data_IF_335047741057
#
_entry.id   IF_335047741057
#
_cell.length_a   1.000
_cell.length_b   1.000
_cell.length_c   1.000
_cell.angle_alpha   90.00
_cell.angle_beta   90.00
_cell.angle_gamma   90.00
#
_symmetry.space_group_name_H-M   'P 1'
#
loop_
_entity.id
_entity.type
_entity.pdbx_description
1 polymer ?
#
# COMPACT_ATOMS: atom_id res chain seq x y z
N UNK A 1 -19.92 -5.43 -27.99
CA UNK A 1 -17.95 -5.43 -28.72
C UNK A 1 -17.87 -4.91 -26.60
N UNK A 2 -16.97 -6.04 -26.27
CA UNK A 2 -16.25 -5.61 -25.06
C UNK A 2 -14.86 -5.74 -25.48
N UNK A 3 -13.78 -4.16 -25.31
CA UNK A 3 -13.01 -3.57 -25.62
C UNK A 3 -12.15 -2.33 -24.86
N UNK A 4 -10.90 -2.70 -24.58
CA UNK A 4 -10.38 -1.67 -23.55
C UNK A 4 -10.25 -0.30 -24.78
N UNK A 5 -10.69 0.82 -24.09
CA UNK A 5 -9.84 1.67 -25.00
C UNK A 5 -9.35 2.47 -24.07
N UNK A 6 -8.39 3.20 -25.18
CA UNK A 6 -7.34 3.87 -24.35
C UNK A 6 -7.36 5.46 -23.69
N UNK A 7 -7.43 5.71 -22.84
CA UNK A 7 -7.41 6.46 -22.48
C UNK A 7 -6.44 7.56 -22.55
N UNK A 8 -6.65 9.16 -23.39
CA UNK A 8 -5.51 9.98 -24.28
C UNK A 8 -5.35 10.69 -22.06
N UNK A 9 -3.88 10.56 -21.80
CA UNK A 9 -3.42 11.16 -20.93
C UNK A 9 -2.20 12.43 -21.45
N UNK A 10 -2.96 13.79 -21.11
CA UNK A 10 -2.70 15.04 -21.37
C UNK A 10 -1.99 15.84 -20.56
N UNK A 11 -1.44 15.43 -19.17
CA UNK A 11 -1.02 15.74 -17.95
C UNK A 11 0.71 15.07 -18.59
N UNK A 12 1.70 15.55 -17.61
CA UNK A 12 3.22 15.37 -17.61
C UNK A 12 3.38 14.66 -15.96
N UNK A 13 5.13 14.49 -16.23
CA UNK A 13 5.75 14.11 -15.18
C UNK A 13 6.78 15.79 -14.35
N UNK A 14 6.58 15.81 -13.01
CA UNK A 14 7.34 16.99 -12.74
C UNK A 14 8.33 16.37 -12.03
N UNK A 15 9.92 16.68 -11.81
CA UNK A 15 10.73 16.12 -10.91
C UNK A 15 11.74 17.40 -10.06
N UNK A 16 11.61 17.28 -8.92
CA UNK A 16 11.81 18.23 -8.35
C UNK A 16 13.63 18.36 -8.26
N UNK A 17 14.10 19.16 -7.56
CA UNK A 17 15.73 19.35 -7.41
C UNK A 17 15.99 18.05 -6.61
N UNK A 18 17.24 17.31 -7.02
CA UNK A 18 18.05 16.49 -6.50
C UNK A 18 17.44 15.40 -6.42
N UNK A 19 16.55 14.60 -7.37
CA UNK A 19 15.55 13.64 -7.34
C UNK A 19 16.54 12.57 -8.03
N UNK A 20 16.50 11.47 -7.50
CA UNK A 20 17.14 10.02 -8.00
C UNK A 20 16.53 9.05 -8.45
N UNK A 21 16.97 8.36 -9.66
CA UNK A 21 15.70 7.96 -10.67
C UNK A 21 16.75 6.35 -10.66
N UNK A 22 16.41 5.36 -10.24
CA UNK A 22 16.97 4.09 -10.45
C UNK A 22 17.21 3.53 -11.68
N UNK A 23 17.27 2.19 -12.19
CA UNK A 23 17.55 2.13 -13.39
C UNK A 23 15.94 0.70 -13.16
N UNK A 24 15.51 0.89 -14.22
CA UNK A 24 14.55 0.86 -14.96
C UNK A 24 13.13 0.95 -13.79
N UNK A 25 13.55 1.97 -13.29
CA UNK A 25 12.32 3.05 -12.79
C UNK A 25 10.99 3.93 -13.60
N UNK A 26 9.69 3.45 -13.44
CA UNK A 26 9.27 4.40 -14.83
C UNK A 26 7.96 4.80 -13.93
N UNK A 27 8.30 6.30 -14.19
CA UNK A 27 7.27 7.16 -13.52
C UNK A 27 5.69 7.67 -14.96
N UNK A 28 4.71 6.98 -14.69
CA UNK A 28 3.65 7.78 -15.86
C UNK A 28 3.63 8.76 -15.63
N UNK A 29 3.11 9.51 -16.81
CA UNK A 29 2.34 10.81 -17.06
C UNK A 29 0.98 11.32 -16.50
N UNK A 30 0.73 12.16 -15.73
CA UNK A 30 -0.56 12.43 -15.30
C UNK A 30 -1.97 12.30 -16.32
N UNK A 31 -2.67 12.15 -16.44
CA UNK A 31 -4.10 12.35 -16.91
C UNK A 31 -4.47 13.77 -17.33
N UNK A 32 -4.67 14.68 -16.33
CA UNK A 32 -4.75 16.04 -16.69
C UNK A 32 -3.26 16.58 -16.34
N UNK A 33 -3.44 16.72 -14.65
CA UNK A 33 -2.27 17.07 -13.70
C UNK A 33 -1.31 16.31 -13.99
N UNK A 34 0.22 16.93 -13.76
CA UNK A 34 1.01 16.36 -13.75
C UNK A 34 1.40 15.01 -12.30
N UNK A 35 1.81 13.56 -12.73
CA UNK A 35 2.65 13.01 -11.60
C UNK A 35 3.64 13.65 -11.54
N UNK A 36 3.78 13.90 -9.61
CA UNK A 36 4.58 15.09 -9.57
C UNK A 36 5.74 13.91 -8.15
N UNK A 37 7.14 14.09 -8.44
CA UNK A 37 7.86 13.60 -7.17
C UNK A 37 8.93 15.31 -6.60
N UNK A 38 8.73 15.23 -5.57
CA UNK A 38 9.23 16.58 -4.40
C UNK A 38 10.77 16.13 -4.67
N UNK A 39 11.32 17.21 -3.99
CA UNK A 39 13.06 17.82 -4.03
C UNK A 39 13.35 16.78 -3.19
N UNK A 40 14.59 16.14 -3.14
CA UNK A 40 15.73 15.22 -2.92
C UNK A 40 15.06 13.63 -1.92
N UNK A 41 13.58 13.50 -3.10
CA UNK A 41 13.42 11.70 -3.49
C UNK A 41 14.31 11.05 -4.43
N UNK A 42 14.19 9.58 -3.80
CA UNK A 42 15.58 8.83 -4.36
C UNK A 42 14.11 7.29 -4.55
N UNK A 43 14.02 7.33 -5.96
CA UNK A 43 13.48 6.46 -7.05
C UNK A 43 14.87 5.01 -6.69
N UNK A 44 14.55 4.10 -6.12
CA UNK A 44 15.57 2.82 -6.37
C UNK A 44 15.41 2.44 -7.79
N UNK A 45 15.99 1.03 -8.29
CA UNK A 45 15.34 0.51 -9.42
C UNK A 45 14.53 -0.03 -9.26
N UNK A 46 13.59 -0.31 -10.29
CA UNK A 46 12.31 -0.55 -11.05
C UNK A 46 11.19 -0.29 -10.18
N UNK A 47 11.16 0.74 -9.41
CA UNK A 47 9.90 1.29 -9.11
C UNK A 47 9.12 1.94 -9.55
N UNK A 48 8.39 1.64 -9.54
CA UNK A 48 6.89 1.93 -10.72
C UNK A 48 5.96 3.04 -9.87
N UNK A 49 5.71 4.50 -10.21
CA UNK A 49 4.74 5.37 -9.78
C UNK A 49 3.47 5.32 -11.10
N UNK A 50 2.96 5.45 -10.94
CA UNK A 50 1.49 5.57 -11.42
C UNK A 50 1.11 6.57 -11.89
N UNK A 51 0.25 7.67 -12.70
CA UNK A 51 -0.66 8.15 -13.13
C UNK A 51 -0.83 9.26 -11.89
N UNK A 52 -0.97 10.20 -12.01
CA UNK A 52 -1.26 11.34 -11.27
C UNK A 52 -0.87 11.29 -9.82
N UNK A 53 0.45 10.11 -9.77
CA UNK A 53 0.59 10.18 -8.35
C UNK A 53 1.36 11.57 -7.41
N UNK A 54 1.07 12.05 -6.28
CA UNK A 54 2.37 13.24 -5.86
C UNK A 54 2.75 12.56 -4.79
N UNK A 55 4.23 12.74 -4.78
CA UNK A 55 5.60 12.02 -3.86
C UNK A 55 6.14 13.30 -3.25
N UNK A 56 5.91 13.13 -1.79
CA UNK A 56 6.88 14.75 -1.13
C UNK A 56 7.97 14.50 -1.62
N UNK A 57 8.35 15.60 -0.47
CA UNK A 57 10.24 15.58 -0.55
C UNK A 57 10.86 14.47 0.51
N UNK A 58 12.05 14.58 0.12
CA UNK A 58 13.38 13.46 0.84
C UNK A 58 12.66 12.24 1.24
N UNK A 59 11.72 11.67 0.16
CA UNK A 59 11.10 9.99 0.27
C UNK A 59 11.97 9.21 -0.35
N UNK A 60 12.14 8.00 0.23
CA UNK A 60 12.75 6.60 -0.26
C UNK A 60 11.90 5.71 -0.64
N UNK A 61 11.62 5.47 -1.83
CA UNK A 61 11.02 4.26 -2.38
C UNK A 61 12.14 3.44 -3.20
N UNK A 62 12.01 2.32 -1.92
CA UNK A 62 13.17 1.34 -2.58
C UNK A 62 12.43 0.42 -3.28
N UNK A 63 13.67 -0.71 -3.73
CA UNK A 63 13.68 -1.29 -4.99
C UNK A 63 12.20 -2.09 -5.38
N UNK A 64 11.52 -1.51 -6.23
CA UNK A 64 10.57 -3.20 -7.17
C UNK A 64 9.24 -2.60 -5.85
N UNK A 65 9.35 -0.68 -5.67
CA UNK A 65 7.49 -0.47 -5.03
C UNK A 65 7.24 -0.24 -6.32
N UNK A 66 5.76 -0.50 -5.73
CA UNK A 66 4.68 0.45 -7.18
C UNK A 66 4.17 0.61 -6.29
N UNK A 67 3.26 2.27 -6.79
CA UNK A 67 2.47 3.43 -6.20
C UNK A 67 1.08 3.49 -7.26
N UNK A 68 0.25 3.12 -7.29
CA UNK A 68 -0.94 2.84 -7.77
C UNK A 68 -1.35 4.16 -8.00
N UNK A 69 -2.24 4.21 -9.14
CA UNK A 69 -3.07 5.64 -9.57
C UNK A 69 -3.18 6.84 -8.69
N UNK A 70 -3.25 8.02 -8.62
CA UNK A 70 -3.58 9.11 -7.59
C UNK A 70 -3.51 8.71 -6.03
N UNK A 71 -2.24 7.97 -6.24
CA UNK A 71 -1.91 7.69 -4.32
C UNK A 71 -1.23 9.35 -4.34
N UNK A 72 -0.64 9.43 -2.88
CA UNK A 72 -0.42 10.92 -2.52
C UNK A 72 0.82 10.31 -0.72
N UNK A 73 1.93 10.28 -1.64
CA UNK A 73 2.87 9.95 -0.60
C UNK A 73 3.20 11.22 -0.10
N UNK A 74 3.64 11.28 1.27
CA UNK A 74 3.94 12.93 2.20
C UNK A 74 5.17 12.73 1.93
N UNK A 75 6.08 13.49 2.89
CA UNK A 75 7.39 13.74 2.62
C UNK A 75 8.25 12.62 4.10
N UNK A 76 9.11 12.31 3.57
CA UNK A 76 10.14 11.63 4.53
C UNK A 76 9.44 10.34 4.49
N UNK A 77 9.23 10.10 3.62
CA UNK A 77 8.66 8.55 3.48
C UNK A 77 9.52 7.69 3.19
N UNK A 78 9.66 6.28 3.80
CA UNK A 78 10.64 5.37 3.79
C UNK A 78 9.06 3.85 3.05
N UNK A 79 9.17 4.02 2.06
CA UNK A 79 8.43 2.73 1.59
C UNK A 79 9.77 1.21 1.07
N UNK A 80 9.60 0.55 2.03
CA UNK A 80 10.30 -0.76 1.99
C UNK A 80 10.39 -1.44 0.63
N UNK A 81 11.25 -2.14 0.39
CA UNK A 81 12.04 -2.83 -1.45
C UNK A 81 10.13 -3.71 -1.48
N UNK A 82 9.86 -3.72 -2.55
CA UNK A 82 8.33 -4.14 -2.85
C UNK A 82 7.07 -4.29 -2.06
N UNK A 83 7.28 -3.50 -1.83
CA UNK A 83 6.00 -2.29 -1.26
C UNK A 83 4.80 -2.06 -2.34
N UNK A 84 3.83 -2.19 -1.81
CA UNK A 84 2.84 -1.92 -2.89
C UNK A 84 1.49 -0.72 -2.10
N UNK A 85 1.57 0.10 -2.96
CA UNK A 85 0.16 0.76 -2.54
C UNK A 85 -0.84 1.30 -3.48
N UNK A 86 -2.07 1.09 -2.70
CA UNK A 86 -3.21 0.93 -3.86
C UNK A 86 -3.60 2.57 -4.18
N UNK A 87 -3.88 2.59 -5.30
CA UNK A 87 -4.62 3.55 -6.13
C UNK A 87 -5.42 4.55 -4.71
N UNK A 88 -5.43 5.70 -5.11
CA UNK A 88 -6.22 6.99 -4.66
C UNK A 88 -5.92 7.12 -2.61
N UNK A 89 -4.94 6.31 -1.95
CA UNK A 89 -4.34 5.82 -0.68
C UNK A 89 -3.41 7.65 -0.51
N UNK A 90 -4.00 7.92 1.04
CA UNK A 90 -2.58 8.67 1.23
C UNK A 90 -1.90 8.23 2.51
N UNK A 91 -0.51 8.26 1.97
CA UNK A 91 0.63 8.15 3.15
C UNK A 91 0.96 9.43 3.58
N UNK A 92 0.53 9.38 4.97
CA UNK A 92 1.54 10.50 5.78
C UNK A 92 2.72 11.23 5.75
N UNK A 93 3.12 11.78 6.13
CA UNK A 93 4.37 12.24 6.37
C UNK A 93 5.56 11.33 7.32
N UNK A 94 6.66 10.72 7.46
CA UNK A 94 7.79 10.43 8.34
C UNK A 94 6.63 8.58 8.47
N UNK A 95 6.62 8.23 7.70
CA UNK A 95 5.79 7.00 7.32
C UNK A 95 6.78 5.84 6.86
N UNK A 96 7.02 4.66 7.94
CA UNK A 96 7.68 3.91 7.52
C UNK A 96 7.35 2.57 6.89
N UNK A 97 7.24 1.87 5.82
CA UNK A 97 6.63 0.95 5.53
C UNK A 97 7.86 -0.22 5.37
N UNK A 98 7.42 -1.27 6.49
CA UNK A 98 8.79 -2.39 5.87
C UNK A 98 8.48 -3.28 4.71
N UNK A 99 9.43 -4.03 4.17
CA UNK A 99 9.47 -4.69 3.16
C UNK A 99 8.21 -5.51 2.60
N UNK A 100 7.61 -5.81 1.37
CA UNK A 100 7.05 -6.05 1.28
C UNK A 100 5.27 -5.91 1.65
N UNK A 101 5.14 -5.07 2.13
CA UNK A 101 4.12 -3.85 2.69
C UNK A 101 3.26 -3.71 1.61
N UNK A 102 2.02 -4.42 1.67
CA UNK A 102 0.51 -4.35 1.01
C UNK A 102 -0.24 -3.10 1.38
N UNK A 103 -0.40 -1.67 1.29
CA UNK A 103 -0.91 -0.67 1.52
C UNK A 103 -2.32 -0.04 0.92
N UNK A 104 -3.06 -0.92 1.53
CA UNK A 104 -4.54 -0.65 0.97
C UNK A 104 -5.45 0.38 1.55
N UNK A 105 -5.22 1.03 2.39
CA UNK A 105 -6.03 2.01 3.13
C UNK A 105 -4.96 3.44 3.68
N UNK A 106 -5.30 4.60 3.86
CA UNK A 106 -4.96 5.54 4.56
C UNK A 106 -3.84 5.30 5.39
N UNK A 107 -2.74 5.59 5.93
CA UNK A 107 -1.93 6.01 6.59
C UNK A 107 -1.42 7.04 7.23
N UNK A 108 -1.61 7.35 8.74
CA UNK A 108 -1.20 8.50 9.03
C UNK A 108 -0.08 8.42 8.98
N UNK A 109 0.53 9.63 9.52
CA UNK A 109 2.21 10.29 9.46
C UNK A 109 2.30 9.72 10.67
N UNK A 110 3.90 9.43 10.78
CA UNK A 110 5.03 9.17 11.58
C UNK A 110 4.48 7.48 11.79
N UNK A 111 3.84 6.82 11.27
CA UNK A 111 3.45 5.44 11.35
C UNK A 111 4.50 4.45 10.85
N UNK A 112 5.04 3.43 11.83
CA UNK A 112 6.05 2.19 11.42
C UNK A 112 4.94 1.05 11.05
N UNK A 113 4.96 0.66 9.99
CA UNK A 113 3.88 -0.54 9.42
C UNK A 113 4.98 -1.47 9.31
N UNK A 114 4.33 -2.54 9.02
CA UNK A 114 4.99 -3.58 8.94
C UNK A 114 3.65 -4.92 8.23
N UNK A 115 3.46 -6.24 6.73
CA UNK A 115 3.15 -6.47 6.39
C UNK A 115 3.81 -7.97 5.93
N UNK A 116 3.03 -9.13 5.96
CA UNK A 116 3.90 -10.36 5.25
C UNK A 116 5.16 -10.94 5.50
N UNK A 117 5.55 -10.64 6.71
CA UNK A 117 6.84 -11.69 7.12
C UNK A 117 6.77 -13.06 6.47
N UNK A 118 8.21 -13.05 6.03
CA UNK A 118 8.20 -14.61 5.77
C UNK A 118 8.00 -15.56 6.99
N UNK A 119 7.59 -16.83 6.65
CA UNK A 119 7.46 -17.63 7.94
C UNK A 119 7.84 -19.17 7.80
N UNK A 120 8.48 -20.09 8.24
CA UNK A 120 8.24 -21.46 7.72
C UNK A 120 7.26 -22.50 6.88
N UNK A 121 7.19 -22.50 5.71
CA UNK A 121 5.99 -23.05 4.99
C UNK A 121 4.70 -23.84 5.67
N UNK A 122 5.16 -24.59 6.81
CA UNK A 122 4.51 -25.72 7.27
C UNK A 122 3.52 -24.37 8.07
N UNK A 123 4.13 -23.55 8.68
CA UNK A 123 3.45 -22.69 9.57
C UNK A 123 2.06 -21.53 9.11
N UNK A 124 2.56 -21.52 7.96
CA UNK A 124 1.97 -20.59 6.97
C UNK A 124 0.77 -21.42 6.28
N UNK A 125 0.94 -22.23 5.99
CA UNK A 125 0.01 -23.45 5.53
C UNK A 125 -0.99 -23.53 6.93
N UNK A 126 -0.54 -23.32 7.92
CA UNK A 126 -1.50 -23.23 9.47
C UNK A 126 -2.24 -21.83 9.65
N UNK A 127 -1.63 -21.41 9.48
CA UNK A 127 -2.23 -20.17 9.59
C UNK A 127 -3.04 -19.15 8.59
N UNK A 128 -2.91 -19.84 7.22
CA UNK A 128 -3.84 -20.05 6.42
C UNK A 128 -5.27 -20.85 6.74
N UNK A 129 -5.03 -21.67 6.77
CA UNK A 129 -6.19 -22.69 7.42
C UNK A 129 -6.95 -22.37 8.77
N UNK A 130 -6.60 -21.40 9.39
CA UNK A 130 -7.03 -21.38 10.55
C UNK A 130 -7.63 -19.80 10.17
N UNK A 131 -7.51 -18.93 9.20
CA UNK A 131 -7.57 -17.75 8.69
C UNK A 131 -9.35 -18.16 8.11
N UNK A 132 -8.95 -19.17 7.29
CA UNK A 132 -10.42 -19.33 6.29
C UNK A 132 -11.69 -19.88 7.54
N UNK A 133 -10.91 -20.45 8.80
CA UNK A 133 -12.38 -20.65 9.64
C UNK A 133 -13.09 -19.76 10.57
N UNK A 134 -12.00 -18.56 10.52
CA UNK A 134 -12.54 -17.65 11.48
C UNK A 134 -14.17 -17.06 10.81
N UNK A 135 -14.30 -17.02 9.96
CA UNK A 135 -15.87 -16.37 10.00
C UNK A 135 -16.69 -17.61 10.58
N UNK A 136 -16.43 -18.99 10.32
CA UNK A 136 -17.18 -20.33 11.14
C UNK A 136 -17.16 -20.03 12.86
N UNK A 137 -16.01 -19.80 13.44
CA UNK A 137 -15.53 -19.64 14.59
C UNK A 137 -16.41 -18.49 15.30
N UNK A 138 -16.09 -17.66 14.19
CA UNK A 138 -17.13 -16.32 14.98
C UNK A 138 -18.11 -16.89 15.25
N UNK A 139 -18.98 -16.96 13.67
CA UNK A 139 -20.65 -17.64 14.28
C UNK A 139 -20.89 -18.59 15.99
N UNK A 140 -19.68 -19.33 15.64
CA UNK A 140 -19.59 -20.59 16.77
C UNK A 140 -19.94 -19.58 18.15
N UNK A 141 -18.79 -18.91 18.02
CA UNK A 141 -18.48 -17.96 19.06
C UNK A 141 -19.93 -17.01 19.60
N UNK A 142 -20.37 -16.44 18.92
CA UNK A 142 -21.81 -15.77 19.06
C UNK A 142 -22.95 -16.47 19.38
N UNK A 143 -23.18 -17.72 18.74
CA UNK A 143 -24.43 -18.96 19.45
C UNK A 143 -24.15 -19.19 20.94
N UNK A 144 -22.46 -19.55 21.13
CA UNK A 144 -21.78 -19.69 22.53
C UNK A 144 -22.55 -18.58 23.37
N UNK A 145 -22.14 -17.08 22.84
CA UNK A 145 -22.45 -16.67 23.97
C UNK A 145 -24.31 -16.37 24.21
N UNK A 146 -24.81 -16.08 22.81
CA UNK A 146 -26.81 -16.19 23.58
C UNK A 146 -26.68 -17.57 24.45
N UNK A 147 -26.03 -18.74 24.22
CA UNK A 147 -26.53 -19.54 24.62
C UNK A 147 -26.46 -19.41 26.43
N UNK A 148 -25.20 -19.17 26.63
CA UNK A 148 -24.65 -18.58 28.10
C UNK A 148 -25.25 -17.45 29.24
N UNK A 149 -25.70 -16.55 27.80
CA UNK A 149 -26.28 -15.64 28.21
C UNK A 149 -27.94 -15.89 28.70
N UNK A 150 -28.48 -16.76 28.24
CA UNK A 150 -30.02 -17.61 28.39
C UNK A 150 -29.71 -18.23 29.55
N UNK A 151 -28.69 -18.91 30.07
CA UNK A 151 -28.50 -20.09 31.19
C UNK A 151 -28.69 -18.98 32.49
N UNK A 152 -27.78 -17.84 32.47
CA UNK A 152 -27.44 -17.02 32.89
C UNK A 152 -28.77 -16.75 33.86
N UNK A 153 -29.60 -16.21 32.75
CA UNK A 153 -30.89 -15.44 32.76
C UNK A 153 -32.16 -16.41 33.82
N UNK A 154 -31.59 -17.81 33.66
CA UNK A 154 -32.79 -18.74 34.23
C UNK A 154 -32.74 -19.05 36.06
N UNK A 155 -31.58 -18.38 36.42
CA UNK A 155 -31.29 -18.52 37.84
C UNK A 155 -31.94 -17.19 38.50
#
# INVERSE_FOLDING_TARGET
DQHWVRIHSLGGVTLGDDVEVGANATIDRGTIRATSIGSGTKLDNMVHVGHNVQVGRDTLLCGQVGIAGSARIGDRVVLGGQCGVSDNIFVGDDVVAGGASKIFTNVPAGRVILGSPAVKMDTQIEINKAVRRLPRMAAQLAELQKTVTRLMQKD
#
